data_IF_783644374773
#
_entry.id   IF_783644374773
#
_cell.length_a   1.000
_cell.length_b   1.000
_cell.length_c   1.000
_cell.angle_alpha   90.00
_cell.angle_beta   90.00
_cell.angle_gamma   90.00
#
_symmetry.space_group_name_H-M   'P 1'
#
loop_
_entity.id
_entity.type
_entity.pdbx_description
1 polymer ?
#
# COMPACT_ATOMS: atom_id res chain seq x y z
N UNK A 1 -17.91 0.15 -8.06
CA UNK A 1 -19.02 -0.44 -7.90
C UNK A 1 -19.15 -2.08 -7.66
N UNK A 2 -18.63 -2.59 -8.97
CA UNK A 2 -18.32 -3.92 -8.89
C UNK A 2 -17.32 -4.80 -7.91
N UNK A 3 -16.24 -4.42 -8.02
CA UNK A 3 -15.67 -4.98 -6.77
C UNK A 3 -16.13 -4.62 -5.46
N UNK A 4 -16.95 -3.76 -4.71
CA UNK A 4 -17.48 -3.75 -3.74
C UNK A 4 -18.42 -4.60 -3.32
N UNK A 5 -19.67 -4.99 -4.36
CA UNK A 5 -20.56 -5.91 -4.65
C UNK A 5 -20.24 -7.34 -4.43
N UNK A 6 -18.99 -7.55 -4.99
CA UNK A 6 -18.71 -9.05 -4.75
C UNK A 6 -17.90 -9.39 -3.65
N UNK A 7 -16.86 -8.17 -2.86
CA UNK A 7 -16.83 -8.51 -1.91
C UNK A 7 -17.77 -8.70 -0.78
N UNK A 8 -18.77 -7.74 -0.69
CA UNK A 8 -19.66 -7.55 0.62
C UNK A 8 -21.03 -8.73 0.05
N UNK A 9 -20.56 -9.11 -1.03
CA UNK A 9 -21.16 -11.13 -1.36
C UNK A 9 -20.70 -12.27 -0.79
N UNK A 10 -19.47 -12.00 -0.29
CA UNK A 10 -18.67 -12.81 0.31
C UNK A 10 -17.24 -13.83 -1.06
N UNK A 11 -17.64 -13.10 -1.97
CA UNK A 11 -16.69 -13.25 -3.25
C UNK A 11 -15.72 -12.57 -3.00
N UNK A 12 -14.76 -13.41 -2.58
CA UNK A 12 -13.43 -12.78 -2.07
C UNK A 12 -12.85 -12.59 -3.56
N UNK A 13 -12.02 -13.77 -3.95
CA UNK A 13 -11.37 -14.59 -4.99
C UNK A 13 -11.44 -13.57 -6.31
N UNK A 14 -12.67 -13.37 -6.74
CA UNK A 14 -13.83 -13.01 -7.45
C UNK A 14 -13.25 -11.19 -7.76
N UNK A 15 -13.60 -10.67 -6.54
CA UNK A 15 -12.99 -9.05 -6.06
C UNK A 15 -12.03 -9.02 -6.02
N UNK A 16 -11.07 -10.36 -5.78
CA UNK A 16 -9.22 -9.69 -5.97
C UNK A 16 -9.29 -9.48 -7.22
N UNK A 17 -9.42 -10.75 -8.38
CA UNK A 17 -9.18 -10.47 -9.35
C UNK A 17 -9.99 -9.39 -10.65
N UNK A 18 -10.88 -8.79 -9.67
CA UNK A 18 -11.59 -7.79 -10.59
C UNK A 18 -10.75 -6.01 -9.53
N UNK A 19 -9.76 -6.71 -8.94
CA UNK A 19 -8.59 -5.08 -8.42
C UNK A 19 -8.11 -5.00 -10.01
N UNK A 20 -8.32 -3.89 -10.49
CA UNK A 20 -7.14 -3.36 -11.59
C UNK A 20 -5.40 -3.55 -10.79
N UNK A 21 -4.63 -4.01 -11.58
CA UNK A 21 -3.33 -4.01 -10.88
C UNK A 21 -2.99 -2.65 -11.18
N UNK A 22 -3.34 -1.47 -11.76
CA UNK A 22 -2.72 -0.47 -11.44
C UNK A 22 -2.95 0.24 -10.41
N UNK A 23 -4.39 -0.05 -9.67
CA UNK A 23 -5.09 0.64 -8.37
C UNK A 23 -3.89 0.06 -7.34
N UNK A 24 -3.89 -1.55 -7.57
CA UNK A 24 -2.86 -2.11 -6.35
C UNK A 24 -1.27 -0.89 -6.45
N UNK A 25 -1.05 -1.09 -7.83
CA UNK A 25 0.44 0.09 -8.07
C UNK A 25 0.27 1.30 -7.10
N UNK A 26 -1.08 1.99 -7.70
CA UNK A 26 -1.31 3.49 -7.01
C UNK A 26 -1.51 3.57 -5.13
N UNK A 27 -1.96 2.84 -4.90
CA UNK A 27 -2.45 2.33 -3.12
C UNK A 27 -1.32 1.47 -2.38
N UNK A 28 -0.56 1.28 -2.78
CA UNK A 28 0.61 0.12 -2.08
C UNK A 28 2.27 0.65 -2.30
N UNK A 29 3.06 0.30 -0.91
CA UNK A 29 3.90 0.89 -1.00
C UNK A 29 4.99 -0.31 -1.15
N UNK A 30 4.74 -1.55 -1.77
CA UNK A 30 5.03 -2.84 -1.91
C UNK A 30 5.84 -2.93 -3.15
N UNK A 31 7.09 -2.86 -3.27
CA UNK A 31 7.89 -3.11 -4.64
C UNK A 31 9.65 -2.98 -4.23
N UNK A 32 10.23 -3.06 -5.18
CA UNK A 32 11.48 -2.48 -5.40
C UNK A 32 11.81 -0.61 -4.94
N UNK A 33 12.93 -0.62 -4.29
CA UNK A 33 13.56 0.54 -3.56
C UNK A 33 13.08 1.90 -4.10
N UNK A 34 13.42 1.76 -5.57
CA UNK A 34 13.20 3.09 -6.52
C UNK A 34 11.57 3.21 -6.73
N UNK A 35 11.03 2.15 -7.14
CA UNK A 35 9.38 2.88 -6.95
C UNK A 35 9.03 2.67 -5.62
N UNK A 36 9.44 2.33 -4.30
CA UNK A 36 8.71 3.10 -3.54
C UNK A 36 9.12 3.88 -3.17
N UNK A 37 10.45 4.98 -3.58
CA UNK A 37 10.50 6.43 -3.14
C UNK A 37 10.03 7.25 -4.45
N UNK A 38 10.02 6.73 -5.28
CA UNK A 38 9.23 7.66 -6.39
C UNK A 38 7.72 7.89 -5.71
N UNK A 39 7.03 6.35 -5.24
CA UNK A 39 5.60 6.92 -4.75
C UNK A 39 5.86 7.57 -3.39
N UNK A 40 6.70 7.40 -2.64
CA UNK A 40 6.96 8.47 -1.13
C UNK A 40 6.93 9.70 -1.83
N UNK A 41 8.13 10.15 -2.67
CA UNK A 41 8.04 11.38 -3.07
C UNK A 41 6.43 12.26 -3.94
N UNK A 42 5.74 11.27 -4.55
CA UNK A 42 4.62 11.23 -5.32
C UNK A 42 3.54 11.59 -4.21
N UNK A 43 3.27 11.39 -2.73
CA UNK A 43 2.48 11.51 -1.37
C UNK A 43 2.86 12.68 -1.09
N UNK A 44 2.38 13.87 -0.74
CA UNK A 44 2.08 15.05 -0.24
C UNK A 44 1.71 15.05 1.38
N UNK A 45 1.98 15.70 1.96
CA UNK A 45 1.50 15.83 3.56
C UNK A 45 -0.51 15.21 3.73
N UNK A 46 -1.28 16.07 2.77
CA UNK A 46 -2.55 15.35 3.39
C UNK A 46 -2.47 14.41 2.36
N UNK A 47 -2.05 13.93 1.59
CA UNK A 47 -2.11 12.15 1.55
C UNK A 47 -1.16 11.41 2.38
N UNK A 48 -0.35 11.87 3.13
CA UNK A 48 0.29 11.29 4.20
C UNK A 48 -0.41 10.75 5.44
N UNK A 49 -1.71 11.64 5.45
CA UNK A 49 -2.28 11.41 6.98
C UNK A 49 -3.65 10.49 6.54
N UNK A 50 -3.95 10.42 5.20
CA UNK A 50 -4.86 9.61 4.97
C UNK A 50 -4.09 8.03 4.09
N UNK A 51 -2.59 8.18 4.29
CA UNK A 51 -1.87 6.94 3.73
C UNK A 51 -1.71 6.09 5.13
N UNK A 52 -2.06 5.59 5.85
CA UNK A 52 -2.24 5.18 6.81
C UNK A 52 -1.29 4.00 6.88
N UNK A 53 -0.09 3.95 6.97
CA UNK A 53 1.34 3.10 7.22
C UNK A 53 0.94 1.57 7.90
N UNK A 54 -0.31 1.03 7.23
CA UNK A 54 -0.28 -0.38 7.82
C UNK A 54 0.86 -1.51 7.45
N UNK A 55 2.20 -0.96 8.42
CA UNK A 55 3.00 -2.38 8.09
C UNK A 55 2.65 -3.61 8.69
N UNK A 56 1.40 -4.06 7.56
CA UNK A 56 0.90 -5.44 8.60
C UNK A 56 1.85 -6.62 7.75
N UNK A 57 2.12 -7.41 8.21
CA UNK A 57 2.76 -8.64 8.55
C UNK A 57 4.21 -8.69 8.92
N UNK A 58 4.40 -8.72 10.14
CA UNK A 58 5.80 -8.87 10.58
C UNK A 58 6.02 -8.55 12.02
N UNK A 59 6.69 -9.27 13.34
CA UNK A 59 6.89 -8.63 14.75
C UNK A 59 7.26 -7.06 14.54
N UNK A 60 6.99 -6.42 15.88
CA UNK A 60 7.16 -4.90 16.11
C UNK A 60 8.39 -4.67 15.75
N UNK A 61 9.49 -5.59 15.78
CA UNK A 61 10.95 -5.15 15.15
C UNK A 61 10.91 -4.73 13.77
N UNK A 62 10.48 -6.01 13.16
CA UNK A 62 10.42 -5.70 11.33
C UNK A 62 9.73 -4.53 10.83
N UNK A 63 8.32 -4.16 11.54
CA UNK A 63 7.78 -3.01 11.63
C UNK A 63 8.69 -2.37 11.53
N UNK A 64 9.68 -1.76 12.83
CA UNK A 64 9.89 -0.94 12.39
C UNK A 64 11.33 -0.72 11.61
N UNK A 65 12.03 -1.72 11.38
CA UNK A 65 13.33 -1.71 10.23
C UNK A 65 12.79 -1.22 9.00
N UNK A 66 11.15 -1.92 8.87
CA UNK A 66 10.61 -1.35 7.65
C UNK A 66 10.23 0.20 7.64
N UNK A 67 9.77 0.73 8.62
CA UNK A 67 9.71 2.14 8.48
C UNK A 67 10.81 3.04 8.78
N UNK A 68 12.11 2.55 9.22
CA UNK A 68 13.38 2.92 9.23
C UNK A 68 13.98 3.29 7.52
N UNK A 69 13.52 1.76 7.41
CA UNK A 69 14.35 1.90 5.83
C UNK A 69 13.19 3.15 5.01
N UNK A 70 11.93 2.70 5.28
CA UNK A 70 11.13 3.90 4.48
C UNK A 70 11.70 5.65 5.00
N UNK A 71 12.16 5.73 5.74
CA UNK A 71 12.78 7.06 6.21
C UNK A 71 14.16 7.66 5.26
N UNK A 72 14.52 6.42 4.73
CA UNK A 72 16.07 6.54 4.24
C UNK A 72 15.66 6.88 3.07
N UNK A 73 14.24 6.49 2.64
CA UNK A 73 13.82 6.56 0.88
C UNK A 73 13.24 8.24 0.57
N UNK A 74 12.63 8.99 2.26
CA UNK A 74 12.03 10.06 1.65
C UNK A 74 13.52 11.15 1.26
N UNK A 75 13.13 12.04 0.46
CA UNK A 75 14.04 13.01 0.09
C UNK A 75 14.55 13.86 1.18
#
# INVERSE_FOLDING_TARGET
>A
DHIQDLYLAGKKAEAIDAVPDELVRQVSLVGPAGFVKERLAAITGERMDQHRRHAGFGERRETAKFVEHLQDLLP
#
